data_IF_858286838046
#
_entry.id   IF_858286838046
#
_cell.length_a   1.000
_cell.length_b   1.000
_cell.length_c   1.000
_cell.angle_alpha   90.00
_cell.angle_beta   90.00
_cell.angle_gamma   90.00
#
_symmetry.space_group_name_H-M   'P 1'
#
loop_
_entity.id
_entity.type
_entity.pdbx_description
1 polymer ?
#
# COMPACT_ATOMS: atom_id res chain seq x y z
N UNK A 1 19.80 20.18 13.42
CA UNK A 1 21.33 19.83 13.97
C UNK A 1 21.98 20.92 14.62
N UNK A 2 22.28 20.46 16.21
CA UNK A 2 22.62 21.46 17.27
C UNK A 2 24.35 22.04 17.43
N UNK A 3 24.50 23.18 17.26
CA UNK A 3 25.66 23.36 18.56
C UNK A 3 26.15 23.07 19.57
N UNK A 4 26.77 22.35 20.07
CA UNK A 4 27.01 22.68 21.41
C UNK A 4 28.31 23.00 22.32
N UNK A 5 28.22 24.18 23.10
CA UNK A 5 29.84 23.69 24.12
C UNK A 5 29.53 22.77 25.30
N UNK A 6 30.86 22.26 25.40
CA UNK A 6 30.70 20.79 26.04
C UNK A 6 30.49 20.76 27.52
N UNK A 7 29.73 19.68 27.55
CA UNK A 7 28.86 19.26 28.67
C UNK A 7 27.67 18.97 28.22
N UNK A 8 28.09 17.22 28.75
CA UNK A 8 26.78 15.80 28.40
C UNK A 8 25.34 16.61 28.86
N UNK A 9 24.68 16.39 27.61
CA UNK A 9 23.21 15.91 27.97
C UNK A 9 23.02 15.58 26.19
N UNK A 10 22.58 14.69 25.87
CA UNK A 10 21.94 14.22 24.67
C UNK A 10 20.21 14.31 24.81
N UNK A 11 19.57 15.57 24.58
CA UNK A 11 17.89 15.71 24.00
C UNK A 11 17.62 15.29 22.77
N UNK A 12 17.57 13.99 22.78
CA UNK A 12 16.23 13.39 21.80
C UNK A 12 15.23 14.49 21.15
N UNK A 13 15.22 15.44 20.27
CA UNK A 13 13.94 15.99 19.72
C UNK A 13 13.00 15.44 18.71
N UNK A 14 11.81 15.30 18.66
CA UNK A 14 10.79 14.31 18.32
C UNK A 14 11.98 14.13 16.50
N UNK A 15 10.26 12.76 16.10
CA UNK A 15 10.55 12.74 15.05
C UNK A 15 10.70 12.69 13.82
N UNK A 16 11.28 14.25 13.55
CA UNK A 16 11.47 14.97 12.07
C UNK A 16 13.01 14.41 12.33
N UNK A 17 13.67 13.81 11.61
CA UNK A 17 15.20 14.14 11.47
C UNK A 17 15.25 14.58 10.01
N UNK A 18 16.43 15.78 10.73
CA UNK A 18 16.21 16.77 8.96
C UNK A 18 17.00 15.95 7.63
N UNK A 19 17.14 15.99 6.59
CA UNK A 19 17.50 15.68 5.23
C UNK A 19 19.19 15.48 5.38
N UNK A 20 19.55 15.16 6.39
CA UNK A 20 21.12 14.92 6.61
C UNK A 20 21.39 13.47 6.87
N UNK A 21 22.68 12.76 6.45
CA UNK A 21 23.05 11.41 7.00
C UNK A 21 22.65 11.23 8.47
N UNK A 22 23.18 11.54 9.31
CA UNK A 22 23.21 11.90 10.72
C UNK A 22 22.78 13.18 11.62
N UNK A 23 21.58 13.04 11.74
CA UNK A 23 20.71 14.01 12.05
C UNK A 23 21.26 13.92 13.81
N UNK A 24 21.37 15.19 14.53
CA UNK A 24 22.14 15.02 15.83
C UNK A 24 22.73 16.40 16.33
N UNK A 25 23.56 16.22 17.84
CA UNK A 25 23.87 17.58 18.25
C UNK A 25 25.41 17.40 17.94
N UNK A 26 25.91 18.35 17.53
CA UNK A 26 27.59 18.40 17.52
C UNK A 26 28.17 19.61 18.23
N UNK A 27 29.60 18.94 18.02
CA UNK A 27 30.33 20.57 18.68
C UNK A 27 30.57 21.19 17.97
N UNK A 28 30.38 22.52 18.64
CA UNK A 28 30.67 23.81 18.05
C UNK A 28 32.14 23.99 17.93
N UNK A 29 32.66 24.58 17.07
CA UNK A 29 33.91 25.14 17.24
C UNK A 29 33.77 26.86 16.62
N UNK A 30 35.22 27.48 16.84
CA UNK A 30 35.10 28.68 16.57
C UNK A 30 34.62 29.11 14.84
N UNK A 31 33.83 30.01 14.63
CA UNK A 31 34.08 30.19 13.24
C UNK A 31 33.28 29.45 12.84
N UNK A 32 32.63 28.74 13.48
CA UNK A 32 31.87 27.52 12.46
C UNK A 32 30.78 27.62 11.15
N UNK A 33 30.61 27.49 10.00
CA UNK A 33 30.05 27.39 9.15
C UNK A 33 28.56 26.83 8.95
N UNK A 34 27.42 26.47 8.43
CA UNK A 34 26.79 25.85 7.91
C UNK A 34 27.34 24.81 7.50
N UNK A 35 28.18 24.80 6.16
CA UNK A 35 28.99 23.92 5.62
C UNK A 35 29.31 23.03 6.19
N UNK A 36 29.75 23.70 7.44
CA UNK A 36 31.08 22.93 8.37
C UNK A 36 29.92 21.81 9.14
N UNK A 37 29.00 22.42 9.25
CA UNK A 37 28.45 21.26 10.57
C UNK A 37 27.59 20.57 9.66
N UNK A 38 26.87 20.69 8.48
CA UNK A 38 26.61 20.02 7.27
C UNK A 38 27.62 18.77 6.74
N UNK A 39 28.42 19.03 7.09
CA UNK A 39 29.82 18.32 6.39
C UNK A 39 30.00 17.00 7.62
N UNK A 40 30.11 17.70 8.90
CA UNK A 40 30.13 16.94 9.95
C UNK A 40 29.15 15.78 10.35
N UNK A 41 27.83 15.73 9.88
CA UNK A 41 26.52 15.61 9.99
C UNK A 41 26.60 14.10 9.24
N UNK A 42 27.92 14.23 7.89
CA UNK A 42 27.87 13.48 6.81
C UNK A 42 27.30 13.40 5.51
N UNK A 43 26.79 15.18 5.16
CA UNK A 43 26.30 15.64 4.32
C UNK A 43 24.91 15.56 4.34
N UNK A 44 24.60 15.96 3.26
CA UNK A 44 23.01 16.07 2.53
C UNK A 44 22.49 14.38 2.03
N UNK A 45 21.48 14.18 2.56
CA UNK A 45 20.27 13.42 2.08
C UNK A 45 20.26 13.69 0.25
N UNK A 46 20.07 12.81 -0.73
CA UNK A 46 19.32 13.25 -1.58
C UNK A 46 18.03 13.91 -1.81
N UNK A 47 17.12 13.99 -0.81
CA UNK A 47 15.66 14.29 -0.84
C UNK A 47 16.13 15.64 0.00
N UNK A 48 17.25 16.19 0.62
CA UNK A 48 17.64 17.87 1.04
C UNK A 48 17.00 18.81 -0.18
N UNK A 49 16.28 19.67 0.21
CA UNK A 49 15.90 21.22 -0.18
C UNK A 49 17.33 21.77 -0.50
N UNK A 50 17.54 21.86 -1.78
CA UNK A 50 18.48 23.15 -2.24
C UNK A 50 18.18 24.42 -2.02
N UNK A 51 16.87 24.65 -1.51
CA UNK A 51 16.36 26.25 -1.92
C UNK A 51 15.97 26.38 0.32
N UNK A 52 16.51 25.82 0.80
CA UNK A 52 15.88 26.63 2.37
C UNK A 52 16.88 25.36 3.08
N UNK A 53 17.31 26.56 3.84
CA UNK A 53 18.11 25.61 5.37
C UNK A 53 17.48 27.43 5.95
N UNK A 54 17.17 26.49 7.42
CA UNK A 54 16.66 27.39 8.54
C UNK A 54 17.80 27.01 9.73
N UNK A 55 17.90 28.36 10.01
CA UNK A 55 18.71 28.58 11.67
C UNK A 55 18.50 29.29 12.35
N UNK A 56 17.63 28.73 13.43
CA UNK A 56 17.32 29.36 15.14
C UNK A 56 18.24 29.76 15.74
N UNK A 57 18.04 31.01 16.12
CA UNK A 57 18.77 31.31 17.07
C UNK A 57 18.29 31.78 18.05
N UNK A 58 18.49 31.37 19.28
CA UNK A 58 18.03 31.66 20.56
C UNK A 58 18.38 33.14 20.78
N UNK A 59 17.54 34.08 21.19
CA UNK A 59 17.75 35.20 21.89
C UNK A 59 18.03 35.06 23.11
N UNK A 60 19.69 35.60 23.38
CA UNK A 60 20.07 35.42 25.26
C UNK A 60 19.75 37.18 25.74
N UNK A 61 18.79 37.28 26.50
CA UNK A 61 19.03 38.40 26.68
C UNK A 61 19.16 38.13 28.50
N UNK A 62 20.21 38.07 28.97
CA UNK A 62 20.39 37.81 30.62
C UNK A 62 20.66 38.17 31.61
N UNK A 63 20.11 39.61 30.92
CA UNK A 63 20.06 41.06 32.39
C UNK A 63 18.58 41.59 32.00
N UNK A 64 18.05 41.04 31.15
CA UNK A 64 16.12 41.48 30.82
C UNK A 64 14.80 40.66 32.02
N UNK A 65 14.58 41.83 32.44
CA UNK A 65 13.57 41.46 33.36
C UNK A 65 12.15 41.25 32.68
N UNK A 66 12.09 41.38 31.03
CA UNK A 66 11.42 41.98 30.32
C UNK A 66 10.92 40.31 30.15
N UNK A 67 9.51 40.39 30.32
CA UNK A 67 9.17 39.02 29.19
C UNK A 67 8.59 39.19 27.77
N UNK A 68 9.85 39.15 27.16
CA UNK A 68 9.52 39.29 25.70
C UNK A 68 8.76 37.91 24.91
N UNK A 69 8.01 38.53 24.28
CA UNK A 69 6.89 37.85 23.29
C UNK A 69 8.42 36.71 22.25
N UNK A 70 9.37 37.47 22.06
CA UNK A 70 10.41 36.99 20.95
C UNK A 70 11.67 36.05 21.74
N UNK A 71 11.21 34.68 21.77
CA UNK A 71 12.54 33.62 22.45
C UNK A 71 13.17 33.29 21.35
N UNK A 72 13.37 33.93 19.93
CA UNK A 72 14.44 33.14 18.84
C UNK A 72 14.34 34.36 17.61
N UNK A 73 15.46 33.89 16.77
CA UNK A 73 15.62 34.49 15.44
C UNK A 73 15.56 33.59 14.69
N UNK A 74 15.00 33.70 13.05
CA UNK A 74 15.36 32.51 12.14
C UNK A 74 16.54 32.95 11.23
N UNK A 75 17.15 32.65 10.45
CA UNK A 75 17.60 32.99 9.19
C UNK A 75 17.44 31.86 8.53
N UNK A 76 17.29 32.30 7.17
CA UNK A 76 16.98 31.51 5.77
C UNK A 76 17.96 31.43 4.82
N UNK A 77 18.33 30.06 4.48
CA UNK A 77 19.66 30.08 3.11
C UNK A 77 18.95 29.65 1.84
N UNK A 78 19.51 29.91 1.01
CA UNK A 78 19.59 29.03 0.00
C UNK A 78 20.71 28.03 -0.48
N UNK A 79 20.84 27.09 -0.71
CA UNK A 79 21.98 26.14 -1.33
C UNK A 79 22.16 26.30 -2.82
N UNK A 80 23.44 26.66 -3.24
CA UNK A 80 23.42 26.71 -4.55
C UNK A 80 25.02 25.76 -4.17
N UNK A 81 24.86 24.92 -5.98
CA UNK A 81 25.93 24.15 -5.90
C UNK A 81 26.44 23.08 -4.97
N UNK A 82 24.97 22.33 -4.86
CA UNK A 82 25.35 21.28 -3.64
C UNK A 82 25.41 21.46 -2.29
N UNK A 83 26.52 22.03 -1.60
CA UNK A 83 26.90 22.67 -0.27
C UNK A 83 26.92 24.27 -0.33
N UNK A 84 27.75 25.29 -1.06
CA UNK A 84 27.39 26.76 -0.88
C UNK A 84 26.40 27.37 -1.02
N UNK A 85 26.63 27.72 0.28
CA UNK A 85 25.10 28.42 0.81
C UNK A 85 24.54 30.04 0.22
N UNK A 86 24.32 30.82 -0.86
CA UNK A 86 23.86 31.27 -1.38
C UNK A 86 24.41 32.91 -1.27
N UNK A 87 24.36 33.92 -2.14
CA UNK A 87 24.94 35.16 -1.48
C UNK A 87 24.11 35.79 -0.45
N UNK A 88 24.88 36.93 0.59
CA UNK A 88 24.24 36.84 2.00
C UNK A 88 24.91 36.09 3.00
N UNK A 89 25.70 34.87 2.90
CA UNK A 89 26.31 33.98 3.83
C UNK A 89 27.33 34.35 4.52
N UNK A 90 28.15 35.13 3.27
CA UNK A 90 29.57 34.77 3.22
C UNK A 90 30.01 35.02 4.69
N UNK A 91 29.66 35.78 5.62
CA UNK A 91 30.10 35.92 7.20
C UNK A 91 29.10 35.45 7.90
N UNK A 92 28.17 34.64 7.60
CA UNK A 92 27.36 33.94 8.79
C UNK A 92 28.14 32.90 9.82
N UNK A 93 28.40 33.18 10.86
CA UNK A 93 29.10 31.87 11.60
C UNK A 93 27.64 31.77 12.32
N UNK A 94 27.69 30.35 12.86
CA UNK A 94 27.27 30.02 13.36
C UNK A 94 27.32 29.93 15.18
N UNK A 95 26.80 29.93 16.10
CA UNK A 95 26.60 30.53 17.04
C UNK A 95 26.10 28.86 18.14
N UNK A 96 26.92 28.63 19.76
CA UNK A 96 26.67 27.88 20.29
C UNK A 96 25.12 27.80 20.66
N UNK A 97 24.69 26.67 20.30
CA UNK A 97 23.21 26.27 20.58
C UNK A 97 22.26 26.89 18.95
N UNK A 98 22.94 27.00 18.10
CA UNK A 98 21.91 27.15 16.82
C UNK A 98 21.23 26.09 16.43
N UNK A 99 20.40 26.17 16.27
CA UNK A 99 19.71 25.32 14.87
C UNK A 99 19.32 25.22 14.17
N UNK A 100 20.16 24.19 13.15
CA UNK A 100 19.97 24.20 11.67
C UNK A 100 19.06 23.04 11.09
N UNK A 101 17.95 23.34 10.42
CA UNK A 101 17.11 22.91 10.16
C UNK A 101 17.41 22.63 8.54
N UNK A 102 17.60 21.14 7.75
CA UNK A 102 17.89 20.77 6.39
C UNK A 102 16.07 20.31 5.94
N UNK A 103 15.50 21.04 5.46
CA UNK A 103 13.85 20.60 4.57
C UNK A 103 14.08 19.90 3.95
N UNK A 104 13.35 18.75 3.76
CA UNK A 104 13.34 17.65 2.68
C UNK A 104 12.39 18.52 1.38
N UNK A 105 12.76 18.53 0.23
CA UNK A 105 12.64 19.07 -0.78
C UNK A 105 11.24 18.35 -1.23
N UNK A 106 9.74 19.51 -1.65
CA UNK A 106 8.99 19.33 -2.00
C UNK A 106 8.75 18.96 -3.26
N UNK A 107 10.01 19.05 -3.90
CA UNK A 107 9.73 18.18 -5.65
C UNK A 107 10.80 17.10 -5.29
N UNK A 108 11.04 16.66 -4.61
CA UNK A 108 11.65 15.21 -4.28
C UNK A 108 10.93 14.41 -4.12
N UNK A 109 10.57 12.94 -5.26
CA UNK A 109 9.81 12.12 -5.32
C UNK A 109 10.58 10.77 -5.40
N UNK A 110 10.20 10.35 -3.94
CA UNK A 110 11.22 8.90 -4.10
C UNK A 110 10.36 7.92 -5.36
N UNK A 111 11.06 7.00 -6.02
CA UNK A 111 10.68 6.05 -6.82
C UNK A 111 9.91 4.95 -6.27
N UNK A 112 8.64 4.81 -6.97
CA UNK A 112 7.56 4.02 -6.33
C UNK A 112 7.40 3.45 -7.27
N UNK A 113 6.92 2.05 -6.75
CA UNK A 113 6.66 0.81 -7.63
C UNK A 113 5.72 0.01 -7.36
N UNK A 114 4.99 -0.83 -8.63
CA UNK A 114 3.78 -2.10 -8.73
C UNK A 114 4.26 -3.01 -9.53
N UNK A 115 3.51 -4.10 -8.94
CA UNK A 115 4.05 -5.84 -9.72
C UNK A 115 3.12 -5.67 -10.29
N UNK A 116 3.38 -6.73 -11.43
CA UNK A 116 2.30 -7.50 -11.95
C UNK A 116 2.72 -8.66 -12.27
N UNK A 117 2.12 -10.01 -12.24
CA UNK A 117 2.08 -11.17 -12.13
C UNK A 117 0.87 -12.12 -12.39
N UNK A 118 1.76 -13.14 -12.72
CA UNK A 118 0.66 -14.33 -13.60
C UNK A 118 0.36 -13.71 -15.74
N UNK A 119 -0.80 -14.22 -15.92
CA UNK A 119 -0.52 -14.13 -17.51
C UNK A 119 -0.38 -12.51 -17.92
N UNK A 120 1.10 -11.75 -17.80
CA UNK A 120 1.46 -10.50 -18.89
C UNK A 120 2.88 -11.01 -19.28
N UNK A 121 2.98 -10.70 -20.74
CA UNK A 121 4.17 -11.16 -21.27
C UNK A 121 5.87 -10.82 -20.65
N UNK A 122 6.03 -9.91 -19.87
CA UNK A 122 6.65 -9.61 -18.97
C UNK A 122 6.56 -9.30 -17.58
N UNK A 123 6.09 -10.66 -17.07
CA UNK A 123 5.99 -10.34 -15.52
C UNK A 123 7.14 -9.61 -14.60
N UNK A 124 6.79 -8.95 -13.72
CA UNK A 124 7.78 -8.15 -12.82
C UNK A 124 7.01 -6.74 -12.01
N UNK A 125 8.52 -6.08 -11.73
CA UNK A 125 8.44 -4.77 -10.94
C UNK A 125 8.41 -3.57 -11.80
N UNK A 126 7.67 -2.85 -11.72
CA UNK A 126 7.86 -1.43 -12.80
C UNK A 126 7.39 -0.03 -11.92
N UNK A 127 8.28 1.03 -12.33
CA UNK A 127 8.71 2.14 -11.58
C UNK A 127 7.46 3.29 -12.22
N UNK A 128 6.35 3.65 -11.33
CA UNK A 128 5.85 4.46 -11.84
C UNK A 128 6.50 5.61 -11.92
N UNK A 129 6.32 5.97 -13.39
CA UNK A 129 6.77 7.50 -14.00
C UNK A 129 6.19 8.60 -14.14
N UNK A 130 3.94 7.98 -13.64
CA UNK A 130 3.36 9.55 -13.33
C UNK A 130 2.96 9.31 -12.11
N UNK A 131 2.29 10.13 -11.53
CA UNK A 131 1.31 10.27 -10.29
C UNK A 131 -0.52 9.06 -10.41
N UNK A 132 -0.84 9.63 -11.62
CA UNK A 132 -1.76 9.07 -12.31
C UNK A 132 -1.64 7.95 -13.03
N UNK A 133 -0.72 7.20 -12.88
CA UNK A 133 -0.45 5.90 -14.07
C UNK A 133 -1.46 5.03 -13.34
N UNK A 134 -1.90 4.47 -14.40
CA UNK A 134 -3.51 3.34 -14.32
C UNK A 134 -3.00 1.61 -14.90
N UNK A 135 -3.85 1.35 -15.09
CA UNK A 135 -3.95 -0.35 -14.89
C UNK A 135 -3.17 -0.39 -16.22
N UNK A 136 -4.12 0.01 -17.44
CA UNK A 136 -4.22 0.03 -18.88
C UNK A 136 -2.10 0.26 -18.95
N UNK A 137 -1.54 1.65 -18.33
CA UNK A 137 -0.04 1.87 -18.93
C UNK A 137 0.50 0.55 -17.89
N UNK A 138 0.18 -0.07 -17.06
CA UNK A 138 0.69 -0.96 -16.24
C UNK A 138 1.19 -2.51 -17.14
N UNK A 139 -0.25 -2.47 -17.78
CA UNK A 139 -0.25 -4.10 -18.63
C UNK A 139 0.40 -3.39 -20.01
N UNK A 140 0.79 -2.25 -20.57
CA UNK A 140 0.86 -1.70 -21.87
C UNK A 140 2.77 -1.93 -21.21
N UNK A 141 3.31 -1.17 -20.42
CA UNK A 141 4.59 -1.67 -20.04
C UNK A 141 5.04 -3.22 -19.83
N UNK A 142 4.31 -3.70 -19.14
CA UNK A 142 4.24 -5.36 -19.37
C UNK A 142 4.34 -6.37 -20.44
N UNK A 143 4.10 -5.36 -21.69
CA UNK A 143 4.20 -5.76 -22.80
C UNK A 143 2.93 -6.35 -23.34
N UNK A 144 1.86 -6.19 -22.68
CA UNK A 144 0.41 -6.78 -22.88
C UNK A 144 0.38 -7.91 -21.81
N UNK A 145 -0.87 -9.02 -22.57
CA UNK A 145 -1.25 -10.50 -21.86
C UNK A 145 -1.03 -11.16 -22.83
N UNK A 146 -0.81 -12.52 -21.95
CA UNK A 146 -0.38 -13.55 -22.70
C UNK A 146 -2.05 -14.08 -23.67
N UNK A 147 -1.48 -14.97 -24.60
CA UNK A 147 -2.67 -15.79 -25.04
C UNK A 147 -3.58 -16.70 -24.19
N UNK A 148 -3.00 -17.22 -23.18
CA UNK A 148 -3.89 -17.54 -21.85
C UNK A 148 -4.29 -17.09 -21.17
N UNK A 149 -4.38 -16.23 -20.98
CA UNK A 149 -5.36 -14.96 -19.98
C UNK A 149 -6.03 -14.59 -19.80
N UNK A 150 -6.87 -15.04 -19.04
CA UNK A 150 -7.96 -14.73 -17.75
C UNK A 150 -8.06 -13.26 -17.65
N UNK A 151 -7.95 -11.92 -18.43
CA UNK A 151 -8.06 -10.92 -17.98
C UNK A 151 -9.43 -10.57 -17.12
N UNK A 152 -11.13 -11.04 -17.56
CA UNK A 152 -11.97 -10.51 -16.56
C UNK A 152 -11.65 -11.32 -15.23
N UNK A 153 -10.45 -12.34 -15.11
CA UNK A 153 -10.41 -12.91 -13.91
C UNK A 153 -9.34 -12.31 -13.01
N UNK A 154 -9.10 -11.35 -13.94
CA UNK A 154 -7.65 -10.43 -12.85
C UNK A 154 -8.00 -9.36 -12.15
N UNK A 155 -7.19 -8.98 -10.65
CA UNK A 155 -7.56 -8.40 -9.58
C UNK A 155 -6.31 -8.00 -9.06
N UNK A 156 -6.33 -6.91 -8.10
CA UNK A 156 -5.55 -5.81 -7.99
C UNK A 156 -5.36 -6.19 -6.49
N UNK A 157 -4.37 -6.57 -5.85
CA UNK A 157 -3.39 -6.70 -4.73
C UNK A 157 -3.45 -5.47 -3.91
N UNK A 158 -3.48 -4.66 -3.50
CA UNK A 158 -3.00 -3.58 -2.50
C UNK A 158 -2.82 -3.42 -1.51
N UNK A 159 -1.70 -3.13 -0.82
CA UNK A 159 -1.14 -2.92 0.47
C UNK A 159 -1.86 -1.81 1.07
N UNK A 160 -2.34 -1.86 2.60
CA UNK A 160 -3.10 -0.36 3.07
C UNK A 160 -2.13 -0.08 3.88
N UNK A 161 -2.62 1.88 3.99
CA UNK A 161 -2.30 2.21 3.96
C UNK A 161 -1.91 2.38 5.76
N UNK A 162 -1.04 3.40 6.36
CA UNK A 162 -1.19 3.28 7.69
C UNK A 162 -2.27 3.60 8.19
N UNK A 163 -2.55 4.64 8.15
CA UNK A 163 -3.94 5.22 8.49
C UNK A 163 -5.16 3.96 7.98
N UNK A 164 -5.15 3.29 6.79
CA UNK A 164 -6.22 1.97 7.04
C UNK A 164 -5.93 1.27 8.12
N UNK A 165 -4.54 0.75 7.87
CA UNK A 165 -4.27 -0.18 9.35
C UNK A 165 -4.59 0.03 10.49
N UNK A 166 -4.20 1.66 10.80
CA UNK A 166 -4.76 2.02 12.23
C UNK A 166 -6.59 2.07 12.13
N UNK A 167 -7.16 2.29 11.11
CA UNK A 167 -8.76 2.16 11.21
C UNK A 167 -8.99 0.55 11.69
N UNK A 168 -8.41 -0.08 10.75
CA UNK A 168 -8.47 -1.90 10.84
C UNK A 168 -8.28 -2.46 12.27
N UNK A 169 -6.92 -1.65 12.91
CA UNK A 169 -6.71 -2.27 14.43
C UNK A 169 -7.63 -1.67 15.53
N UNK A 170 -8.01 -0.13 15.29
CA UNK A 170 -9.42 0.19 16.43
C UNK A 170 -10.30 -0.69 15.75
N UNK A 171 -11.14 -1.04 14.82
CA UNK A 171 -12.19 -1.93 14.56
C UNK A 171 -11.79 -3.44 15.15
N UNK A 172 -10.83 -3.74 14.75
CA UNK A 172 -9.97 -5.07 15.52
C UNK A 172 -10.89 -5.27 17.14
N UNK A 173 -9.97 -4.41 17.70
CA UNK A 173 -9.93 -4.61 19.03
C UNK A 173 -11.10 -3.69 19.85
N UNK A 174 -12.28 -3.21 18.79
CA UNK A 174 -13.63 -3.49 19.58
C UNK A 174 -14.14 -4.56 19.21
N UNK A 175 -13.72 -5.26 17.86
CA UNK A 175 -14.60 -6.71 17.50
C UNK A 175 -13.97 -7.91 18.60
N UNK A 176 -12.95 -7.86 19.11
CA UNK A 176 -12.10 -8.97 19.80
C UNK A 176 -13.21 -8.65 21.13
N UNK A 177 -13.37 -7.84 21.55
CA UNK A 177 -14.50 -7.76 22.67
C UNK A 177 -15.60 -8.99 22.80
N UNK A 178 -15.91 -9.20 21.19
CA UNK A 178 -16.72 -9.45 20.52
C UNK A 178 -16.35 -11.32 19.60
N UNK A 179 -14.88 -11.56 20.29
CA UNK A 179 -14.84 -13.10 20.06
C UNK A 179 -14.67 -13.45 18.89
N UNK A 180 -14.12 -12.56 18.05
CA UNK A 180 -13.66 -12.19 16.38
C UNK A 180 -12.03 -12.97 16.49
N UNK A 181 -11.62 -13.73 15.67
CA UNK A 181 -10.16 -14.44 15.81
C UNK A 181 -9.75 -13.43 14.60
N UNK A 182 -8.44 -12.19 14.98
CA UNK A 182 -7.91 -11.35 14.21
C UNK A 182 -6.53 -11.90 13.23
N UNK A 183 -6.34 -12.18 12.58
CA UNK A 183 -5.58 -12.68 11.35
C UNK A 183 -5.23 -10.91 10.73
N UNK A 184 -4.13 -10.37 11.00
CA UNK A 184 -3.92 -9.21 10.80
C UNK A 184 -3.61 -9.41 9.34
N UNK A 185 -4.14 -9.48 7.88
CA UNK A 185 -3.54 -8.83 6.52
C UNK A 185 -3.29 -7.48 6.42
N UNK A 186 -1.99 -7.61 6.03
CA UNK A 186 -2.00 -6.33 5.58
C UNK A 186 -1.71 -5.72 4.04
N UNK A 187 -2.65 -6.25 3.18
CA UNK A 187 -3.02 -6.48 2.06
C UNK A 187 -4.33 -6.60 1.84
N UNK A 188 -5.11 -6.47 0.83
CA UNK A 188 -6.65 -6.63 0.45
C UNK A 188 -6.53 -6.81 -0.85
N UNK A 189 -7.80 -7.39 -1.83
CA UNK A 189 -8.09 -7.85 -2.89
C UNK A 189 -9.26 -6.72 -3.42
N UNK A 190 -8.85 -6.05 -4.62
CA UNK A 190 -10.00 -4.82 -5.24
C UNK A 190 -10.24 -6.06 -6.22
N UNK A 191 -11.08 -5.91 -6.32
CA UNK A 191 -12.00 -6.29 -7.37
C UNK A 191 -12.07 -5.63 -8.40
N UNK A 192 -11.43 -5.90 -9.72
CA UNK A 192 -11.24 -4.74 -10.64
C UNK A 192 -11.99 -5.59 -12.13
N UNK A 193 -12.44 -4.64 -13.37
CA UNK A 193 -12.44 -4.88 -14.36
C UNK A 193 -11.56 -4.79 -15.51
N UNK A 194 -10.57 -5.59 -15.15
CA UNK A 194 -9.28 -5.17 -16.50
C UNK A 194 -9.42 -5.36 -17.93
N UNK A 195 -10.16 -5.58 -17.95
CA UNK A 195 -11.34 -6.31 -19.44
C UNK A 195 -11.69 -4.77 -20.14
N UNK A 196 -12.58 -4.19 -19.01
CA UNK A 196 -12.89 -2.97 -19.07
C UNK A 196 -11.87 -1.88 -19.16
N UNK A 197 -11.19 -1.70 -18.51
CA UNK A 197 -10.27 -1.05 -18.32
C UNK A 197 -9.14 -1.02 -19.92
N UNK A 198 -9.00 -2.21 -20.07
CA UNK A 198 -7.86 -2.34 -21.63
C UNK A 198 -8.67 -1.57 -22.68
N UNK A 199 -10.04 -1.99 -22.57
CA UNK A 199 -11.11 -1.26 -24.24
C UNK A 199 -10.81 -0.29 -24.21
N UNK A 200 -10.82 0.72 -22.55
CA UNK A 200 -11.39 2.05 -22.70
C UNK A 200 -10.26 2.48 -21.46
N UNK A 201 -8.83 2.88 -21.85
CA UNK A 201 -7.93 3.35 -21.27
C UNK A 201 -8.54 4.76 -20.93
N UNK A 202 -8.09 5.25 -19.54
CA UNK A 202 -8.93 6.30 -18.73
C UNK A 202 -10.26 6.12 -18.39
N UNK A 203 -10.84 5.37 -18.42
CA UNK A 203 -12.13 5.19 -17.98
C UNK A 203 -12.36 4.87 -16.53
N UNK A 204 -13.78 4.62 -15.45
CA UNK A 204 -13.82 4.43 -14.04
C UNK A 204 -13.15 3.40 -13.98
N UNK A 205 -12.98 2.07 -14.79
CA UNK A 205 -13.01 1.03 -15.05
C UNK A 205 -10.97 0.94 -14.61
N UNK A 206 -10.80 2.11 -15.19
CA UNK A 206 -9.24 1.93 -14.95
C UNK A 206 -8.22 2.86 -14.20
N UNK A 207 -8.31 1.91 -12.96
CA UNK A 207 -8.21 2.70 -12.21
C UNK A 207 -6.56 2.59 -11.70
N UNK A 208 -6.07 3.83 -11.14
CA UNK A 208 -4.79 4.57 -10.71
C UNK A 208 -4.35 3.75 -9.29
N UNK A 209 -2.82 3.49 -9.98
CA UNK A 209 -2.21 2.58 -9.18
C UNK A 209 -1.66 3.31 -7.86
N UNK A 210 -1.37 2.70 -7.23
CA UNK A 210 -0.31 2.93 -5.96
C UNK A 210 0.72 2.24 -5.61
N UNK A 211 1.85 3.09 -4.97
CA UNK A 211 2.90 2.45 -4.35
C UNK A 211 2.61 0.91 -3.82
N UNK A 212 3.64 -0.28 -4.38
CA UNK A 212 3.19 -1.35 -4.02
C UNK A 212 1.87 -2.26 -3.95
N UNK A 213 1.12 -1.88 -5.44
CA UNK A 213 0.04 -2.70 -6.08
C UNK A 213 0.77 -4.06 -6.80
N UNK A 214 -0.24 -4.77 -6.69
CA UNK A 214 0.30 -6.04 -7.80
C UNK A 214 -1.19 -6.37 -8.36
N UNK A 215 -0.63 -6.30 -9.65
CA UNK A 215 -2.19 -6.79 -10.58
C UNK A 215 -1.51 -7.90 -10.70
N UNK A 216 -2.11 -8.98 -10.52
CA UNK A 216 -2.47 -10.41 -11.09
C UNK A 216 -3.68 -10.65 -12.00
N UNK A 217 -3.06 -11.39 -13.22
CA UNK A 217 -3.72 -12.00 -14.47
C UNK A 217 -3.55 -13.12 -13.82
N UNK A 218 -4.94 -14.35 -13.56
CA UNK A 218 -4.63 -15.27 -13.87
C UNK A 218 -4.79 -15.91 -15.18
N UNK A 219 -4.15 -17.30 -15.49
CA UNK A 219 -4.61 -18.48 -16.51
C UNK A 219 -5.95 -18.37 -16.73
N UNK A 220 -6.82 -18.77 -17.88
CA UNK A 220 -8.15 -19.21 -18.04
C UNK A 220 -7.96 -20.95 -17.77
N UNK A 221 -8.99 -20.29 -16.96
CA UNK A 221 -9.53 -22.03 -16.52
C UNK A 221 -10.86 -22.36 -16.83
N UNK A 222 -11.22 -23.31 -17.77
CA UNK A 222 -12.07 -24.29 -18.33
C UNK A 222 -13.37 -24.54 -17.24
N UNK A 223 -13.36 -24.28 -15.93
CA UNK A 223 -13.91 -25.23 -15.29
C UNK A 223 -14.95 -24.07 -14.51
N UNK A 224 -15.80 -24.42 -13.10
CA UNK A 224 -17.06 -24.05 -12.62
C UNK A 224 -16.22 -24.93 -11.53
N UNK A 225 -16.35 -24.53 -9.59
CA UNK A 225 -16.09 -25.21 -8.86
C UNK A 225 -17.47 -25.12 -8.28
N UNK A 226 -17.62 -26.28 -7.44
CA UNK A 226 -18.83 -26.42 -6.15
C UNK A 226 -18.61 -26.84 -5.08
N UNK A 227 -18.84 -25.89 -3.89
CA UNK A 227 -18.70 -26.10 -2.77
C UNK A 227 -19.81 -26.10 -1.69
N UNK A 228 -19.72 -26.79 -0.63
CA UNK A 228 -20.19 -26.48 0.28
C UNK A 228 -21.39 -27.26 0.47
N UNK A 229 -22.92 -27.05 1.10
CA UNK A 229 -23.93 -28.17 1.17
C UNK A 229 -24.21 -28.77 -0.22
N UNK A 230 -23.78 -29.27 -1.31
CA UNK A 230 -23.80 -30.21 -2.36
C UNK A 230 -23.77 -31.43 -1.77
N UNK A 231 -24.44 -32.09 -2.83
CA UNK A 231 -24.40 -34.11 -2.33
C UNK A 231 -22.85 -34.02 -2.35
N UNK A 232 -22.30 -33.79 -3.33
CA UNK A 232 -20.96 -34.23 -3.68
C UNK A 232 -20.06 -32.72 -4.35
N UNK A 233 -19.01 -32.23 -3.38
CA UNK A 233 -18.81 -30.80 -4.17
C UNK A 233 -17.41 -31.58 -4.71
N UNK A 234 -17.51 -31.09 -6.20
CA UNK A 234 -16.99 -31.16 -7.14
C UNK A 234 -16.35 -29.81 -8.39
N UNK A 235 -15.38 -30.23 -9.37
CA UNK A 235 -15.34 -29.13 -10.22
C UNK A 235 -16.11 -29.76 -11.75
N UNK A 236 -16.58 -28.81 -12.44
CA UNK A 236 -17.27 -29.12 -14.00
C UNK A 236 -16.78 -28.40 -14.80
N UNK A 237 -16.56 -29.10 -15.64
CA UNK A 237 -16.67 -28.11 -17.57
C UNK A 237 -17.84 -26.66 -17.40
N UNK A 238 -17.02 -25.66 -17.27
CA UNK A 238 -17.76 -25.01 -17.85
C UNK A 238 -18.52 -24.75 -19.21
N UNK A 239 -19.55 -24.22 -19.00
CA UNK A 239 -20.15 -24.45 -20.57
C UNK A 239 -20.93 -22.89 -20.23
N UNK A 240 -20.94 -21.87 -21.21
CA UNK A 240 -21.73 -20.81 -21.62
C UNK A 240 -22.78 -21.01 -21.71
N UNK A 241 -23.90 -20.06 -21.22
CA UNK A 241 -25.17 -19.65 -21.08
C UNK A 241 -25.25 -20.40 -20.03
N UNK A 242 -24.99 -21.70 -19.06
CA UNK A 242 -25.63 -22.65 -18.29
C UNK A 242 -25.73 -21.49 -17.22
N UNK A 243 -27.03 -21.76 -16.34
CA UNK A 243 -27.11 -21.02 -14.50
C UNK A 243 -26.59 -21.77 -13.41
N UNK A 244 -26.50 -21.28 -12.56
CA UNK A 244 -26.06 -21.87 -11.62
C UNK A 244 -26.75 -23.00 -10.98
N UNK A 245 -28.21 -23.57 -11.31
CA UNK A 245 -28.62 -24.85 -10.87
C UNK A 245 -28.03 -25.75 -12.36
N UNK A 246 -27.79 -25.44 -13.17
CA UNK A 246 -27.15 -26.31 -14.02
C UNK A 246 -25.83 -26.97 -13.08
N UNK A 247 -25.16 -26.35 -12.89
CA UNK A 247 -23.72 -26.47 -12.17
C UNK A 247 -23.95 -27.39 -10.74
N UNK A 248 -25.04 -26.29 -10.25
CA UNK A 248 -25.40 -27.25 -8.59
C UNK A 248 -25.98 -28.60 -8.83
N UNK A 249 -26.77 -28.81 -9.89
CA UNK A 249 -27.42 -30.68 -10.46
C UNK A 249 -26.33 -31.36 -10.88
N UNK A 250 -25.06 -30.71 -11.16
CA UNK A 250 -23.61 -31.41 -11.93
C UNK A 250 -23.13 -32.43 -10.17
N UNK A 251 -23.22 -31.58 -8.96
CA UNK A 251 -22.86 -31.52 -8.04
C UNK A 251 -23.91 -32.66 -7.31
N UNK A 252 -24.83 -33.16 -7.90
CA UNK A 252 -25.64 -33.70 -7.49
C UNK A 252 -27.00 -33.47 -6.51
N UNK A 253 -26.87 -32.10 -6.65
CA UNK A 253 -27.89 -31.36 -6.12
C UNK A 253 -27.82 -30.65 -4.33
N UNK A 254 -28.77 -30.13 -4.07
CA UNK A 254 -28.10 -29.32 -2.77
C UNK A 254 -28.30 -30.53 -1.15
N UNK A 255 -27.38 -30.52 -0.48
CA UNK A 255 -27.44 -31.44 0.71
C UNK A 255 -28.92 -30.70 1.39
N UNK A 256 -29.03 -31.83 2.39
CA UNK A 256 -30.15 -31.87 3.23
C UNK A 256 -30.34 -30.51 4.09
N UNK A 257 -28.91 -30.16 4.34
CA UNK A 257 -28.89 -28.96 5.22
C UNK A 257 -28.37 -27.64 4.23
N UNK A 258 -28.71 -28.09 3.39
CA UNK A 258 -28.09 -26.61 2.28
C UNK A 258 -29.30 -25.63 2.40
N UNK A 259 -28.91 -24.53 2.85
CA UNK A 259 -29.21 -22.62 2.51
C UNK A 259 -29.61 -22.46 1.45
N UNK A 260 -30.27 -23.25 0.75
CA UNK A 260 -30.77 -22.79 -0.88
C UNK A 260 -30.15 -21.27 -1.47
N UNK A 261 -31.45 -20.34 -0.61
CA UNK A 261 -31.40 -18.81 -0.79
C UNK A 261 -30.10 -18.41 -0.51
N UNK A 262 -29.12 -18.69 0.17
CA UNK A 262 -28.32 -17.89 0.83
C UNK A 262 -26.95 -18.50 -0.23
N UNK A 263 -26.76 -19.21 -1.72
CA UNK A 263 -25.74 -19.53 -2.26
C UNK A 263 -25.53 -17.99 -2.96
N UNK A 264 -23.85 -18.49 -3.26
CA UNK A 264 -23.52 -17.29 -3.69
C UNK A 264 -22.10 -17.46 -5.01
N UNK A 265 -21.66 -17.02 -5.68
CA UNK A 265 -20.68 -16.84 -6.80
C UNK A 265 -19.61 -15.73 -5.83
N UNK A 266 -18.42 -16.93 -6.29
CA UNK A 266 -17.26 -16.05 -5.82
C UNK A 266 -16.35 -15.91 -7.37
N UNK A 267 -15.95 -14.81 -8.22
CA UNK A 267 -15.30 -14.86 -9.74
C UNK A 267 -13.92 -15.03 -9.23
N UNK A 268 -13.06 -15.05 -10.02
CA UNK A 268 -11.65 -15.39 -10.02
C UNK A 268 -10.73 -13.53 -9.46
N UNK A 269 -11.79 -12.49 -10.23
CA UNK A 269 -11.05 -11.57 -9.36
C UNK A 269 -11.60 -11.03 -8.38
N UNK A 270 -12.03 -11.83 -7.29
CA UNK A 270 -12.68 -11.78 -5.60
C UNK A 270 -13.48 -11.12 -5.65
N UNK A 271 -14.60 -10.70 -6.87
CA UNK A 271 -15.95 -10.26 -6.27
C UNK A 271 -16.64 -11.37 -5.94
N UNK A 272 -18.26 -11.00 -5.70
CA UNK A 272 -19.22 -12.02 -5.11
C UNK A 272 -20.14 -11.73 -5.31
N UNK A 273 -20.82 -12.61 -5.67
CA UNK A 273 -22.21 -12.36 -6.49
C UNK A 273 -23.26 -13.42 -5.47
N UNK A 274 -24.48 -12.60 -5.00
CA UNK A 274 -25.59 -13.83 -4.77
C UNK A 274 -26.41 -14.03 -5.39
N UNK A 275 -26.70 -15.64 -5.71
CA UNK A 275 -27.50 -16.66 -6.24
C UNK A 275 -29.24 -16.25 -5.59
N UNK A 276 -30.14 -15.28 -6.36
CA UNK A 276 -31.14 -15.35 -6.42
C UNK A 276 -31.85 -16.24 -6.98
N UNK A 277 -32.96 -16.42 -6.72
CA UNK A 277 -34.01 -17.09 -7.74
C UNK A 277 -34.37 -16.27 -8.84
N UNK A 278 -34.59 -16.21 -10.11
CA UNK A 278 -34.87 -15.19 -10.98
C UNK A 278 -33.83 -14.02 -11.12
N UNK A 279 -32.57 -13.95 -10.65
CA UNK A 279 -31.56 -13.78 -10.98
C UNK A 279 -30.74 -14.24 -12.10
N UNK A 280 -30.47 -13.05 -13.05
CA UNK A 280 -29.54 -13.66 -14.12
C UNK A 280 -27.82 -13.18 -13.40
N UNK A 281 -27.65 -13.79 -12.47
CA UNK A 281 -25.99 -14.40 -11.65
C UNK A 281 -25.21 -14.84 -13.08
N UNK A 282 -24.40 -14.36 -13.54
CA UNK A 282 -23.94 -14.81 -14.83
C UNK A 282 -22.42 -16.14 -14.14
N UNK A 283 -22.73 -17.37 -14.14
CA UNK A 283 -21.28 -17.75 -14.22
C UNK A 283 -20.06 -17.91 -15.10
N UNK A 284 -19.02 -17.66 -14.15
CA UNK A 284 -17.83 -17.51 -15.26
C UNK A 284 -17.25 -18.13 -15.13
N UNK A 285 -15.91 -18.54 -16.11
CA UNK A 285 -14.97 -19.50 -16.10
C UNK A 285 -13.92 -19.07 -14.80
N UNK A 286 -13.45 -20.98 -14.26
CA UNK A 286 -13.07 -20.38 -12.89
C UNK A 286 -13.95 -19.98 -11.69
N UNK A 287 -14.81 -19.34 -11.56
CA UNK A 287 -15.07 -19.49 -10.70
C UNK A 287 -16.01 -20.30 -9.69
N UNK A 288 -16.24 -20.16 -8.62
CA UNK A 288 -16.91 -20.97 -7.28
C UNK A 288 -17.93 -20.68 -7.07
N UNK A 289 -18.92 -22.26 -6.67
CA UNK A 289 -20.54 -21.69 -6.94
C UNK A 289 -19.73 -21.91 -4.75
N UNK A 290 -20.38 -21.34 -3.82
CA UNK A 290 -20.39 -21.46 -2.55
C UNK A 290 -22.19 -22.07 -1.95
N UNK A 291 -22.32 -22.96 -1.42
CA UNK A 291 -23.47 -23.25 -0.76
C UNK A 291 -23.35 -23.38 0.49
N UNK A 292 -23.82 -22.44 1.26
CA UNK A 292 -23.80 -22.66 2.93
C UNK A 292 -24.63 -23.86 3.63
N UNK A 293 -24.39 -23.96 4.81
CA UNK A 293 -25.30 -24.76 5.48
C UNK A 293 -26.14 -24.38 6.28
N UNK A 294 -27.31 -24.69 6.62
CA UNK A 294 -28.39 -24.12 7.57
C UNK A 294 -28.22 -24.47 8.86
N UNK A 295 -26.90 -24.94 9.77
CA UNK A 295 -26.68 -25.18 10.75
C UNK A 295 -26.17 -24.47 11.52
N UNK A 296 -26.65 -23.34 12.65
CA UNK A 296 -26.79 -22.36 13.67
C UNK A 296 -25.57 -22.57 14.55
N UNK A 297 -24.74 -23.41 14.64
CA UNK A 297 -24.25 -23.72 15.40
C UNK A 297 -22.50 -22.90 14.96
N UNK A 298 -22.51 -22.97 13.68
CA UNK A 298 -21.57 -21.99 13.10
C UNK A 298 -21.68 -21.11 12.46
N UNK A 299 -22.07 -19.61 12.95
CA UNK A 299 -21.55 -18.88 11.87
C UNK A 299 -20.38 -18.47 11.10
N UNK A 300 -19.92 -19.47 10.27
CA UNK A 300 -18.81 -18.88 9.29
C UNK A 300 -19.50 -17.49 8.46
N UNK A 301 -18.39 -16.83 8.84
CA UNK A 301 -18.13 -15.39 7.95
C UNK A 301 -18.03 -16.00 6.43
N UNK A 302 -17.91 -15.19 5.54
CA UNK A 302 -18.02 -15.55 4.13
C UNK A 302 -16.64 -15.21 3.97
N UNK A 303 -15.79 -14.63 4.78
CA UNK A 303 -13.96 -14.57 4.62
C UNK A 303 -13.73 -15.89 5.32
N UNK A 304 -14.31 -16.37 6.26
CA UNK A 304 -14.09 -18.22 6.42
C UNK A 304 -14.16 -19.30 5.20
N UNK A 305 -15.45 -19.07 4.83
CA UNK A 305 -15.93 -20.08 3.62
C UNK A 305 -15.16 -19.65 2.35
N UNK A 306 -14.76 -18.47 2.18
CA UNK A 306 -13.39 -18.35 0.71
C UNK A 306 -11.89 -18.38 0.92
N UNK A 307 -11.80 -18.97 2.82
CA UNK A 307 -10.60 -19.12 3.00
C UNK A 307 -10.44 -20.63 3.15
N UNK A 308 -11.58 -21.15 2.82
CA UNK A 308 -11.78 -22.90 2.65
C UNK A 308 -11.41 -23.54 1.44
N UNK A 309 -11.34 -22.63 0.54
CA UNK A 309 -10.94 -22.93 -0.96
C UNK A 309 -9.70 -22.90 -1.15
N UNK A 310 -9.06 -23.73 -1.11
CA UNK A 310 -7.63 -24.25 -1.58
C UNK A 310 -7.11 -23.42 -2.07
N UNK A 311 -7.56 -22.88 -3.13
CA UNK A 311 -6.88 -21.59 -4.18
C UNK A 311 -5.97 -20.02 -3.76
N UNK A 312 -6.68 -19.98 -1.97
CA UNK A 312 -6.85 -18.38 -1.59
C UNK A 312 -5.54 -18.55 -0.94
N UNK A 313 -5.63 -19.77 -0.13
CA UNK A 313 -4.16 -19.84 0.84
C UNK A 313 -3.06 -20.28 0.00
N UNK A 314 -2.75 -20.56 -1.20
CA UNK A 314 -1.56 -20.49 -2.11
C UNK A 314 -1.09 -19.17 -2.85
N UNK A 315 -2.33 -18.47 -3.02
CA UNK A 315 -2.13 -16.72 -2.95
C UNK A 315 -1.06 -16.20 -1.77
N UNK A 316 -1.79 -16.21 -0.58
CA UNK A 316 -1.65 -15.45 0.51
C UNK A 316 -0.12 -15.88 1.01
N UNK A 317 0.68 -17.27 0.37
CA UNK A 317 2.37 -17.27 0.59
C UNK A 317 2.97 -16.76 -0.79
N UNK A 318 2.47 -16.80 -1.82
CA UNK A 318 3.24 -15.92 -2.90
C UNK A 318 3.11 -14.34 -2.46
N UNK A 319 2.13 -13.99 -2.17
CA UNK A 319 2.01 -12.22 -1.81
C UNK A 319 2.61 -12.19 -0.46
N UNK A 320 3.29 -13.04 0.63
CA UNK A 320 4.17 -12.63 1.49
C UNK A 320 5.46 -12.91 1.04
N UNK A 321 5.75 -13.85 -0.23
CA UNK A 321 7.39 -14.00 -0.67
C UNK A 321 7.41 -12.28 -1.61
N UNK A 322 6.33 -12.36 -2.17
CA UNK A 322 6.62 -10.77 -2.69
C UNK A 322 6.86 -9.75 -2.19
N UNK A 323 5.92 -9.51 -0.93
CA UNK A 323 6.57 -8.44 0.04
C UNK A 323 7.19 -8.43 0.34
N UNK A 324 7.94 -9.41 0.52
CA UNK A 324 9.76 -9.38 0.82
C UNK A 324 10.92 -9.10 -0.03
N UNK A 325 9.94 -9.20 -1.77
CA UNK A 325 11.24 -9.10 -2.73
C UNK A 325 11.12 -7.66 -3.21
N UNK A 326 10.17 -6.93 -2.00
CA UNK A 326 10.30 -5.24 -2.29
C UNK A 326 10.50 -4.93 -1.08
N UNK A 327 11.04 -5.21 -0.32
CA UNK A 327 12.26 -4.94 1.09
C UNK A 327 13.00 -4.72 0.70
#
# INVERSE_FOLDING_TARGET
LYSQHSGSERRAYGDYPGEVADPGTYLYADKMTIEDLVLESGGLLEAASTTKIDVSRRIKSPKSTDDSNIVGQTFTFDLKDGLLIGAGSENFYLEPFDEVYVRKSPAYRKQKNVGIIGEALFPGTYALSKKNERLSDLVAKAGGVTSDAYVRGARLIRKMSEEELRRKEDATRMAIKVGADSTTLYVYTVGIHLDEALKNPGSDYDMVLREGDVLFIPEYVSTVKINGAVMYPNTVLYKEGENSRYYINQAGGYASNAKKRSAFVVYMNGTVSRIRSGSKTAIEPGCEIIIPTKDPSKRMSVAEMVGMGTSIATLGTMIATLVNLFK
#
